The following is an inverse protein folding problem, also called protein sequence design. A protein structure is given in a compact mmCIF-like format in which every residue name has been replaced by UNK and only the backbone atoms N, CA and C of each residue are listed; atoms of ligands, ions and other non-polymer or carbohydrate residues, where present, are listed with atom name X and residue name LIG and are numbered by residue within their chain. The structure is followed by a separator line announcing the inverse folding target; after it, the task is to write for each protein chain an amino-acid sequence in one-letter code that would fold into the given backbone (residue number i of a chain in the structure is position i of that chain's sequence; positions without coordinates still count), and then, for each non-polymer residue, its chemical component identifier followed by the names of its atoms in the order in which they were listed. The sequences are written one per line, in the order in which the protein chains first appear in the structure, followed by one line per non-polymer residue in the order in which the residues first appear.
data_IF_676989169271
#
_entry.id   IF_676989169271
#
_cell.length_a   1.000
_cell.length_b   1.000
_cell.length_c   1.000
_cell.angle_alpha   90.00
_cell.angle_beta   90.00
_cell.angle_gamma   90.00
#
_symmetry.space_group_name_H-M   'P 1'
#
loop_
_entity.id
_entity.type
_entity.pdbx_description
1 polymer ?
#
# COMPACT_ATOMS: atom_id res chain seq x y z
N UNK A 1 53.70 14.11 -3.14
CA UNK A 1 53.93 13.40 -3.62
C UNK A 1 52.69 12.67 -4.08
N UNK A 2 52.11 12.84 -5.76
CA UNK A 2 50.83 12.72 -6.43
C UNK A 2 51.27 11.24 -6.61
N UNK A 3 50.11 10.40 -6.65
CA UNK A 3 49.83 9.33 -7.90
C UNK A 3 48.07 8.56 -7.67
N UNK A 4 48.12 9.54 -8.66
CA UNK A 4 46.91 8.76 -9.70
C UNK A 4 46.02 7.92 -9.50
N UNK A 5 44.98 8.63 -9.83
CA UNK A 5 43.46 7.38 -10.15
C UNK A 5 44.31 6.98 -11.30
N UNK A 6 42.97 5.72 -11.02
CA UNK A 6 42.55 4.68 -12.39
C UNK A 6 41.10 4.31 -12.14
N UNK A 7 40.22 5.10 -12.67
CA UNK A 7 39.32 4.50 -13.11
C UNK A 7 39.11 3.41 -13.81
N UNK A 8 38.26 2.21 -13.55
CA UNK A 8 38.34 1.15 -14.62
C UNK A 8 36.75 0.30 -14.59
N UNK A 9 36.04 0.83 -15.81
CA UNK A 9 35.09 0.69 -16.44
C UNK A 9 35.35 -0.75 -17.06
N UNK A 10 34.86 -1.71 -16.76
CA UNK A 10 35.13 -2.80 -17.72
C UNK A 10 33.29 -3.25 -18.35
N UNK A 11 33.50 -3.13 -19.84
CA UNK A 11 32.47 -3.50 -20.40
C UNK A 11 32.49 -4.56 -20.80
N UNK A 12 31.09 -5.08 -21.70
CA UNK A 12 30.23 -5.91 -22.22
C UNK A 12 31.66 -6.74 -22.66
N UNK A 13 30.50 -8.31 -22.96
CA UNK A 13 31.40 -9.30 -23.62
C UNK A 13 29.59 -10.07 -23.78
N UNK A 14 29.14 -9.57 -25.10
CA UNK A 14 28.23 -10.63 -26.05
C UNK A 14 28.39 -11.85 -26.42
N UNK A 15 27.76 -13.03 -25.85
CA UNK A 15 28.11 -14.33 -26.67
C UNK A 15 26.94 -14.56 -27.67
N UNK A 16 26.29 -14.53 -28.78
CA UNK A 16 25.32 -15.22 -29.35
C UNK A 16 25.65 -16.59 -30.14
N UNK A 17 24.70 -17.57 -29.95
CA UNK A 17 24.39 -18.17 -30.63
C UNK A 17 22.69 -18.76 -29.93
N UNK A 18 22.07 -19.17 -31.02
CA UNK A 18 21.43 -19.39 -32.27
C UNK A 18 20.73 -20.52 -32.97
N UNK A 19 19.64 -20.69 -33.09
CA UNK A 19 18.73 -21.52 -33.70
C UNK A 19 17.37 -21.22 -33.48
N UNK A 20 16.42 -21.16 -34.79
CA UNK A 20 15.59 -20.86 -35.01
C UNK A 20 14.24 -22.22 -35.16
N UNK A 21 12.83 -22.06 -35.05
CA UNK A 21 11.85 -22.06 -35.65
C UNK A 21 10.71 -21.67 -35.07
N UNK A 22 9.68 -21.32 -35.91
CA UNK A 22 8.19 -20.89 -35.43
C UNK A 22 7.30 -21.82 -35.57
N UNK A 23 6.30 -21.32 -34.37
CA UNK A 23 4.73 -22.14 -35.00
C UNK A 23 3.76 -20.52 -34.45
N UNK A 24 2.79 -20.71 -35.69
CA UNK A 24 1.78 -19.49 -35.99
C UNK A 24 0.59 -20.94 -35.32
N UNK A 25 -0.07 -20.41 -34.21
CA UNK A 25 -1.04 -20.59 -34.41
C UNK A 25 -2.08 -19.82 -33.75
N UNK A 26 -2.73 -18.64 -34.60
CA UNK A 26 -3.56 -17.71 -34.96
C UNK A 26 -5.41 -18.67 -34.95
N UNK A 27 -5.78 -18.88 -33.57
CA UNK A 27 -7.32 -18.87 -33.79
C UNK A 27 -8.13 -17.98 -34.21
N UNK A 28 -8.89 -18.13 -35.08
CA UNK A 28 -9.87 -17.51 -35.86
C UNK A 28 -11.20 -17.19 -35.30
N UNK A 29 -11.82 -16.10 -35.45
CA UNK A 29 -12.85 -14.93 -36.22
C UNK A 29 -13.42 -16.09 -36.80
N UNK A 30 -14.48 -17.10 -36.87
CA UNK A 30 -15.17 -17.76 -37.67
C UNK A 30 -16.77 -17.12 -37.94
N UNK A 31 -16.99 -15.92 -38.57
CA UNK A 31 -18.30 -15.81 -39.56
C UNK A 31 -18.47 -16.55 -40.31
N UNK A 32 -19.24 -17.82 -39.75
CA UNK A 32 -20.15 -18.70 -41.08
C UNK A 32 -21.27 -18.18 -41.93
N UNK A 33 -21.29 -17.94 -42.71
CA UNK A 33 -21.82 -16.87 -43.87
C UNK A 33 -22.04 -18.22 -44.71
N UNK A 34 -23.25 -18.66 -45.37
CA UNK A 34 -23.18 -19.58 -46.21
C UNK A 34 -24.77 -20.79 -45.94
N UNK A 35 -25.61 -20.88 -47.13
CA UNK A 35 -25.95 -20.48 -48.44
C UNK A 35 -27.57 -21.42 -48.84
N UNK A 36 -27.73 -20.81 -49.52
CA UNK A 36 -29.49 -21.10 -50.29
C UNK A 36 -30.47 -22.07 -50.60
N UNK A 37 -31.29 -21.29 -50.66
CA UNK A 37 -32.53 -21.81 -51.39
C UNK A 37 -33.29 -22.87 -50.79
N UNK A 38 -34.92 -22.62 -50.53
CA UNK A 38 -35.71 -23.19 -50.70
C UNK A 38 -37.27 -22.35 -50.65
N UNK A 39 -38.07 -22.40 -51.58
CA UNK A 39 -39.13 -21.10 -52.28
C UNK A 39 -40.59 -21.73 -51.71
N UNK A 40 -41.04 -20.71 -51.26
CA UNK A 40 -42.42 -20.06 -51.33
C UNK A 40 -43.47 -20.61 -50.15
N UNK A 41 -43.41 -19.77 -49.76
CA UNK A 41 -45.74 -19.25 -49.60
C UNK A 41 -46.57 -19.04 -48.44
N UNK A 42 -46.47 -17.87 -48.11
CA UNK A 42 -47.55 -17.43 -47.86
C UNK A 42 -47.98 -17.25 -46.17
N UNK A 43 -48.91 -16.48 -45.92
CA UNK A 43 -49.88 -16.07 -44.80
C UNK A 43 -49.87 -15.41 -44.29
N UNK A 44 -50.11 -14.20 -43.84
CA UNK A 44 -50.10 -13.75 -42.72
C UNK A 44 -49.61 -13.30 -41.24
N UNK A 45 -49.90 -11.83 -40.99
CA UNK A 45 -49.96 -11.34 -39.43
C UNK A 45 -49.11 -12.24 -38.33
N UNK A 46 -47.93 -11.02 -37.65
CA UNK A 46 -48.45 -10.63 -36.45
C UNK A 46 -47.29 -10.45 -35.78
N UNK A 47 -46.65 -8.98 -35.77
CA UNK A 47 -45.90 -8.73 -34.66
C UNK A 47 -45.64 -8.39 -33.34
N UNK A 48 -45.68 -10.06 -32.71
CA UNK A 48 -45.20 -9.59 -31.62
C UNK A 48 -43.68 -9.76 -30.95
N UNK A 49 -43.77 -8.48 -30.77
CA UNK A 49 -42.67 -7.86 -29.93
C UNK A 49 -42.77 -8.05 -28.63
N UNK A 50 -42.03 -9.12 -27.64
CA UNK A 50 -42.01 -9.35 -26.14
C UNK A 50 -41.34 -10.10 -26.13
N UNK A 51 -40.38 -10.17 -25.16
CA UNK A 51 -39.24 -9.30 -24.23
C UNK A 51 -38.21 -9.25 -24.08
N UNK A 52 -37.36 -8.30 -24.24
CA UNK A 52 -35.88 -8.00 -23.82
C UNK A 52 -35.98 -7.95 -22.34
N UNK A 53 -35.16 -9.10 -21.39
CA UNK A 53 -35.04 -9.42 -20.29
C UNK A 53 -34.56 -7.72 -19.56
N UNK A 54 -35.67 -7.48 -18.81
CA UNK A 54 -35.39 -6.54 -18.05
C UNK A 54 -34.07 -5.77 -17.80
N UNK A 55 -33.64 -4.83 -17.37
CA UNK A 55 -32.08 -4.58 -17.66
C UNK A 55 -32.25 -4.30 -15.76
N UNK A 56 -31.68 -5.55 -15.47
CA UNK A 56 -31.50 -5.91 -13.88
C UNK A 56 -30.52 -4.48 -13.53
N UNK A 57 -31.30 -3.33 -12.90
CA UNK A 57 -30.62 -2.29 -12.29
C UNK A 57 -30.31 -2.75 -11.14
N UNK A 58 -28.72 -3.20 -11.61
CA UNK A 58 -27.41 -3.32 -10.48
C UNK A 58 -27.67 -1.99 -9.25
N UNK A 59 -27.68 -1.99 -8.31
CA UNK A 59 -28.01 -1.03 -7.28
C UNK A 59 -26.75 -0.48 -7.65
N UNK A 60 -26.46 1.51 -7.32
CA UNK A 60 -25.70 2.07 -8.24
C UNK A 60 -24.38 2.03 -6.84
N UNK A 61 -23.10 1.31 -7.32
CA UNK A 61 -22.00 0.98 -6.46
C UNK A 61 -21.76 2.22 -5.19
N UNK A 62 -22.05 2.18 -4.10
CA UNK A 62 -21.53 3.38 -3.21
C UNK A 62 -20.19 4.10 -3.33
N UNK A 63 -20.16 5.31 -3.72
CA UNK A 63 -18.74 6.12 -4.00
C UNK A 63 -17.88 6.13 -2.68
N UNK A 64 -16.45 6.20 -2.98
CA UNK A 64 -15.44 6.39 -2.07
C UNK A 64 -15.62 7.02 -1.07
N UNK A 65 -15.23 6.92 0.43
CA UNK A 65 -15.45 8.55 1.41
C UNK A 65 -14.15 9.34 1.15
N UNK A 66 -13.03 9.27 0.65
CA UNK A 66 -11.74 10.31 0.62
C UNK A 66 -11.49 9.43 -0.75
N UNK A 67 -11.20 10.83 -1.68
CA UNK A 67 -11.16 11.12 -3.20
C UNK A 67 -9.34 11.48 -3.01
N UNK A 68 -9.08 11.94 -2.07
CA UNK A 68 -7.45 12.57 -2.30
C UNK A 68 -6.71 11.29 -0.80
N UNK A 69 -5.42 11.35 -1.58
CA UNK A 69 -4.60 11.15 -0.19
C UNK A 69 -3.44 12.84 0.37
N UNK A 70 -3.43 12.62 1.54
CA UNK A 70 -1.87 13.45 2.06
C UNK A 70 -1.16 12.94 1.17
N UNK A 71 0.08 13.90 1.38
CA UNK A 71 1.67 13.47 1.20
C UNK A 71 2.19 12.69 2.67
N UNK A 72 2.19 11.78 2.81
CA UNK A 72 2.80 10.85 3.45
C UNK A 72 3.94 11.52 4.47
N UNK A 73 4.89 12.41 3.97
CA UNK A 73 5.79 12.98 4.22
C UNK A 73 5.11 14.18 5.48
N UNK A 74 3.96 14.79 5.32
CA UNK A 74 3.37 15.84 5.68
C UNK A 74 2.29 15.42 6.58
N UNK A 75 1.63 14.05 6.81
CA UNK A 75 1.25 13.68 7.62
C UNK A 75 1.10 13.48 8.88
N UNK A 76 2.51 13.02 9.72
CA UNK A 76 3.09 12.98 11.07
C UNK A 76 3.70 14.93 11.25
N UNK A 77 2.71 15.25 12.54
CA UNK A 77 3.45 16.55 12.55
C UNK A 77 5.03 16.79 12.71
N UNK A 78 5.18 17.84 13.06
CA UNK A 78 7.08 18.32 13.01
C UNK A 78 7.34 17.88 14.43
N UNK A 79 6.15 18.19 15.52
CA UNK A 79 7.00 17.93 16.43
C UNK A 79 6.30 16.05 16.97
N UNK A 80 5.61 15.30 16.44
CA UNK A 80 5.79 13.82 16.07
C UNK A 80 6.76 13.43 15.57
N UNK A 81 7.93 13.78 14.74
CA UNK A 81 9.09 13.73 14.33
C UNK A 81 9.73 13.95 15.30
N UNK A 82 9.72 15.27 15.74
CA UNK A 82 11.02 15.75 16.43
C UNK A 82 11.03 14.84 17.64
N UNK A 83 10.23 14.04 18.29
CA UNK A 83 10.30 13.62 19.54
C UNK A 83 10.13 11.79 19.09
N UNK A 84 10.03 11.56 17.91
CA UNK A 84 10.12 9.94 17.56
C UNK A 84 11.10 9.75 17.19
N UNK A 85 12.04 10.54 16.12
CA UNK A 85 13.17 10.22 15.38
C UNK A 85 13.99 11.27 15.51
N UNK A 86 14.69 11.67 16.86
CA UNK A 86 15.33 12.62 17.21
C UNK A 86 16.41 12.77 16.30
N UNK A 87 16.99 13.66 15.81
CA UNK A 87 18.45 13.68 14.71
C UNK A 87 18.05 12.68 13.32
N UNK A 88 17.02 13.25 12.82
CA UNK A 88 16.68 12.50 11.79
C UNK A 88 17.39 13.08 10.59
N UNK A 89 18.24 12.06 9.72
CA UNK A 89 19.13 13.03 8.46
C UNK A 89 18.01 13.64 7.69
N UNK A 90 16.37 13.77 7.61
CA UNK A 90 15.74 14.46 7.04
C UNK A 90 14.94 15.00 7.45
N UNK A 91 14.68 15.87 8.08
CA UNK A 91 13.56 16.22 9.13
C UNK A 91 12.12 15.91 8.40
N UNK A 92 12.29 17.24 7.08
CA UNK A 92 10.53 16.50 6.53
C UNK A 92 10.64 14.78 6.02
N UNK A 93 11.48 14.02 6.52
CA UNK A 93 11.09 12.57 5.91
C UNK A 93 11.45 12.04 4.35
N UNK A 94 12.06 11.29 3.78
CA UNK A 94 11.82 10.62 2.70
C UNK A 94 11.27 9.59 2.48
N UNK A 95 10.72 10.84 0.86
CA UNK A 95 9.03 10.23 0.24
C UNK A 95 9.38 8.35 0.02
N UNK A 96 8.71 7.46 -0.29
CA UNK A 96 9.07 6.03 -0.50
C UNK A 96 8.16 5.77 -1.77
N UNK A 97 6.91 6.61 -1.94
CA UNK A 97 5.83 6.48 -2.65
C UNK A 97 5.56 7.80 -2.93
N UNK A 98 5.29 8.40 -4.32
CA UNK A 98 4.65 9.63 -4.68
C UNK A 98 3.32 10.30 -4.59
N UNK A 99 2.77 10.98 -3.54
CA UNK A 99 1.54 11.36 -3.67
C UNK A 99 1.27 12.24 -4.85
N UNK A 100 -0.15 12.56 -5.11
CA UNK A 100 -0.35 13.28 -6.25
C UNK A 100 -1.77 13.44 -6.76
N UNK A 101 -2.30 14.24 -7.61
CA UNK A 101 -3.80 14.22 -7.72
C UNK A 101 -3.83 12.78 -8.56
N UNK A 102 -4.78 12.09 -7.76
CA UNK A 102 -5.30 10.57 -8.58
C UNK A 102 -4.09 9.55 -7.93
N UNK A 103 -3.04 9.69 -7.44
CA UNK A 103 -2.59 8.73 -6.27
C UNK A 103 -3.22 8.06 -5.67
N UNK A 104 -3.50 6.56 -5.53
CA UNK A 104 -3.80 5.66 -4.91
C UNK A 104 -2.45 5.56 -3.30
N UNK A 105 -1.60 5.81 -3.37
CA UNK A 105 -0.29 5.29 -2.55
C UNK A 105 0.45 6.41 -2.47
N UNK A 106 0.59 7.01 -1.22
CA UNK A 106 1.58 7.56 -0.71
C UNK A 106 2.78 7.09 0.77
N UNK A 107 4.28 7.13 0.38
CA UNK A 107 4.79 6.79 1.76
C UNK A 107 6.00 7.78 2.17
N UNK A 108 6.57 7.71 3.20
CA UNK A 108 7.59 8.59 3.90
C UNK A 108 8.14 7.81 5.12
N UNK A 109 9.49 7.82 5.15
CA UNK A 109 10.23 6.98 6.19
C UNK A 109 10.92 8.53 7.24
N UNK A 110 11.84 7.95 7.77
CA UNK A 110 12.16 8.83 8.84
C UNK A 110 13.65 7.84 8.85
N UNK A 111 14.85 8.01 9.44
CA UNK A 111 15.79 7.49 9.85
C UNK A 111 16.29 8.46 10.73
N UNK A 112 16.80 8.56 12.33
CA UNK A 112 17.53 9.06 13.25
C UNK A 112 18.27 8.34 14.45
N UNK A 113 18.16 9.05 14.98
CA UNK A 113 18.73 8.59 16.60
C UNK A 113 17.95 8.98 18.01
N UNK A 114 18.19 8.71 18.84
CA UNK A 114 17.85 9.10 20.44
C UNK A 114 18.38 10.21 20.50
N UNK A 115 17.85 11.05 21.66
CA UNK A 115 18.79 12.37 22.08
C UNK A 115 19.96 12.03 22.75
N UNK A 116 20.40 11.13 23.00
CA UNK A 116 21.74 10.70 23.42
C UNK A 116 22.50 10.51 21.97
N UNK A 117 22.19 10.01 21.03
CA UNK A 117 22.77 9.38 20.03
C UNK A 117 23.09 8.52 20.05
N UNK A 118 22.52 7.32 20.35
CA UNK A 118 22.83 6.08 20.63
C UNK A 118 21.48 5.01 20.54
N UNK A 119 20.87 5.37 19.87
CA UNK A 119 19.38 4.66 20.03
C UNK A 119 18.99 4.56 18.44
N UNK A 120 19.14 3.52 17.74
CA UNK A 120 18.78 3.80 16.40
C UNK A 120 17.26 4.20 16.01
N UNK A 121 16.55 4.91 15.44
CA UNK A 121 15.30 5.04 15.34
C UNK A 121 14.57 4.95 13.49
N UNK A 122 13.54 4.58 13.46
CA UNK A 122 12.75 4.72 12.42
C UNK A 122 11.54 4.18 12.70
N UNK A 123 10.72 5.75 11.81
CA UNK A 123 9.37 5.27 11.41
C UNK A 123 9.39 6.02 9.93
N UNK A 124 8.28 5.27 9.57
CA UNK A 124 7.45 4.84 7.90
C UNK A 124 5.94 5.09 8.35
N UNK A 125 5.43 5.34 7.52
CA UNK A 125 4.18 5.56 6.98
C UNK A 125 4.02 5.61 5.71
N UNK A 126 3.12 4.54 5.83
CA UNK A 126 2.59 4.40 4.15
C UNK A 126 0.26 4.17 4.32
N UNK A 127 0.40 5.13 3.20
CA UNK A 127 -1.20 5.61 2.77
C UNK A 127 -1.44 4.36 1.43
N UNK A 128 -2.54 3.83 1.17
CA UNK A 128 -3.59 3.33 0.17
C UNK A 128 -4.83 3.79 0.34
N UNK A 129 -5.27 4.03 -0.82
CA UNK A 129 -6.56 4.83 -1.19
C UNK A 129 -7.36 3.84 -2.18
N UNK A 130 -8.50 3.19 -1.97
CA UNK A 130 -9.45 2.78 -2.92
C UNK A 130 -10.77 3.32 -3.46
N UNK A 131 -10.82 3.22 -4.97
CA UNK A 131 -11.55 3.42 -5.71
C UNK A 131 -12.66 2.97 -5.69
N UNK A 132 -14.58 3.08 -5.37
CA UNK A 132 -15.02 1.96 -5.88
C UNK A 132 -15.59 1.88 -7.45
N UNK A 133 -15.40 0.80 -7.60
CA UNK A 133 -15.34 0.67 -9.29
C UNK A 133 -16.35 -0.59 -9.43
N UNK A 134 -16.67 -0.98 -10.76
CA UNK A 134 -17.65 -1.90 -10.90
C UNK A 134 -17.10 -3.18 -11.05
N UNK A 135 -15.55 -3.24 -11.19
CA UNK A 135 -14.69 -4.55 -11.63
C UNK A 135 -14.46 -4.82 -9.97
N UNK A 136 -14.09 -4.01 -9.03
CA UNK A 136 -13.48 -4.21 -7.67
C UNK A 136 -14.30 -4.15 -6.28
N UNK A 137 -15.78 -3.70 -6.86
CA UNK A 137 -16.65 -3.12 -6.19
C UNK A 137 -16.53 -2.00 -4.66
N UNK A 138 -17.23 -1.71 -3.82
CA UNK A 138 -17.14 -0.66 -3.13
C UNK A 138 -16.14 -0.61 -2.35
N UNK A 139 -15.53 0.60 -2.29
CA UNK A 139 -14.12 1.51 -1.92
C UNK A 139 -13.97 0.94 -0.31
N UNK A 140 -14.96 0.97 0.10
CA UNK A 140 -14.53 0.40 1.96
C UNK A 140 -14.63 -0.79 2.01
N UNK A 141 -15.08 -1.70 1.21
CA UNK A 141 -14.65 -3.37 1.41
C UNK A 141 -13.48 -3.29 1.03
N UNK A 142 -12.81 -3.26 -0.39
CA UNK A 142 -11.59 -2.91 -0.44
C UNK A 142 -10.76 -3.10 0.60
N UNK A 143 -10.65 -1.84 1.19
CA UNK A 143 -10.07 -1.23 2.35
C UNK A 143 -9.95 -2.47 3.71
N UNK A 144 -11.13 -2.80 3.65
CA UNK A 144 -11.05 -3.26 4.95
C UNK A 144 -10.84 -4.59 4.65
N UNK A 145 -10.53 -5.52 3.14
CA UNK A 145 -10.29 -6.69 3.52
C UNK A 145 -9.06 -6.56 3.03
N UNK A 146 -8.05 -5.26 2.95
CA UNK A 146 -6.75 -4.95 2.70
C UNK A 146 -6.49 -4.70 4.36
N UNK A 147 -6.85 -4.63 5.18
CA UNK A 147 -6.86 -4.55 6.78
C UNK A 147 -6.48 -5.51 7.35
N UNK A 148 -7.29 -7.00 6.86
CA UNK A 148 -7.56 -7.79 7.95
C UNK A 148 -6.30 -8.83 6.85
N UNK A 149 -6.15 -8.80 5.48
CA UNK A 149 -5.37 -9.45 4.82
C UNK A 149 -3.65 -9.26 5.39
N UNK A 150 -3.60 -7.29 5.87
CA UNK A 150 -2.32 -7.20 6.31
C UNK A 150 -2.12 -7.80 7.61
N UNK A 151 -3.15 -7.58 8.26
CA UNK A 151 -3.10 -8.55 9.89
C UNK A 151 -2.80 -9.82 9.96
N UNK A 152 -3.35 -9.96 9.22
CA UNK A 152 -3.11 -11.70 9.46
C UNK A 152 -1.61 -12.10 8.62
N UNK A 153 -1.17 -11.35 7.46
CA UNK A 153 0.03 -11.28 7.21
C UNK A 153 1.26 -10.83 8.49
N UNK A 154 0.87 -9.68 9.50
CA UNK A 154 2.18 -9.81 9.91
C UNK A 154 1.62 -10.77 11.38
N UNK A 155 0.24 -11.46 11.77
CA UNK A 155 0.75 -12.29 12.78
C UNK A 155 1.14 -13.62 12.98
N UNK A 156 1.35 -13.85 11.24
CA UNK A 156 2.07 -14.74 10.72
C UNK A 156 3.73 -14.80 11.23
N UNK A 157 4.35 -14.18 11.11
CA UNK A 157 5.65 -13.48 12.17
C UNK A 157 5.70 -14.02 12.81
N UNK A 158 7.02 -15.14 13.44
CA UNK A 158 6.77 -15.50 15.18
C UNK A 158 7.25 -14.39 15.55
N UNK A 159 6.83 -14.63 17.15
CA UNK A 159 7.30 -13.69 18.22
C UNK A 159 6.73 -12.25 17.96
N UNK A 160 5.79 -11.95 17.42
CA UNK A 160 5.17 -11.03 17.14
C UNK A 160 4.10 -10.96 18.41
N UNK A 161 3.11 -9.80 18.80
CA UNK A 161 2.01 -9.75 19.63
C UNK A 161 0.79 -8.60 18.84
N UNK A 162 0.17 -9.45 18.67
CA UNK A 162 -1.37 -8.02 18.40
C UNK A 162 -2.21 -7.74 18.98
N UNK A 163 -2.70 -6.50 19.24
CA UNK A 163 -3.51 -6.32 20.19
C UNK A 163 -4.49 -4.72 19.73
N UNK A 164 -5.65 -5.15 19.69
CA UNK A 164 -6.42 -3.80 19.36
C UNK A 164 -6.30 -2.75 19.85
N UNK A 165 -6.84 -1.60 18.77
CA UNK A 165 -6.07 -0.13 19.12
C UNK A 165 -7.69 0.43 19.23
N UNK A 166 -8.08 1.43 19.65
CA UNK A 166 -9.28 2.25 20.03
C UNK A 166 -9.33 3.71 19.97
N UNK A 167 -10.61 3.75 19.22
CA UNK A 167 -10.26 5.73 18.90
C UNK A 167 -8.89 6.30 17.75
N UNK A 168 -8.77 4.98 16.57
CA UNK A 168 -8.02 5.38 15.74
C UNK A 168 -9.14 4.74 14.40
N UNK A 169 -8.82 6.02 13.37
CA UNK A 169 -9.98 5.83 12.56
C UNK A 169 -11.38 4.97 12.49
N UNK A 170 -11.54 4.10 11.60
CA UNK A 170 -12.93 2.69 12.17
C UNK A 170 -12.09 1.75 12.69
N UNK A 171 -11.23 0.79 12.29
CA UNK A 171 -10.32 -0.21 12.61
C UNK A 171 -8.86 -0.16 12.99
N UNK A 172 -8.33 -0.40 13.89
CA UNK A 172 -7.19 -0.54 14.19
C UNK A 172 -6.60 -1.44 15.20
N UNK A 173 -5.36 -2.31 14.79
CA UNK A 173 -4.52 -3.00 15.31
C UNK A 173 -2.91 -2.28 15.39
N UNK A 174 -2.36 -2.54 16.72
CA UNK A 174 -0.98 -2.48 16.35
C UNK A 174 -0.34 -4.09 16.43
N UNK A 175 0.56 -4.17 15.90
CA UNK A 175 1.48 -5.49 15.93
C UNK A 175 2.89 -5.41 16.32
N UNK A 176 3.14 -5.47 17.73
CA UNK A 176 4.64 -5.46 18.46
C UNK A 176 5.16 -6.53 17.68
N UNK A 177 6.43 -6.40 17.69
CA UNK A 177 7.39 -7.73 17.71
C UNK A 177 8.58 -7.28 17.88
N UNK A 178 9.96 -8.18 17.56
CA UNK A 178 11.29 -7.75 17.15
C UNK A 178 11.88 -8.20 16.05
N UNK A 179 13.05 -7.39 15.75
CA UNK A 179 13.26 -7.87 14.46
C UNK A 179 15.19 -7.90 14.43
N UNK A 180 15.71 -8.97 14.58
CA UNK A 180 17.35 -8.75 14.73
C UNK A 180 17.84 -8.26 12.86
N UNK A 181 18.56 -7.60 12.69
CA UNK A 181 19.12 -7.35 11.80
C UNK A 181 20.79 -7.10 11.69
N UNK A 182 21.66 -7.57 10.99
CA UNK A 182 23.14 -7.60 11.05
C UNK A 182 23.75 -7.54 13.07
N UNK A 183 23.03 -8.49 13.70
CA UNK A 183 23.32 -8.71 14.91
C UNK A 183 22.60 -7.29 15.83
N UNK A 184 21.99 -6.79 15.12
CA UNK A 184 21.50 -5.64 16.20
C UNK A 184 19.90 -6.14 16.38
N UNK A 185 19.59 -6.25 17.39
CA UNK A 185 17.90 -6.48 17.70
C UNK A 185 17.20 -4.95 18.12
N UNK A 186 15.92 -4.63 17.15
CA UNK A 186 15.11 -4.20 17.27
C UNK A 186 13.93 -3.69 17.64
N UNK A 187 12.83 -3.56 18.74
CA UNK A 187 11.88 -2.98 19.14
C UNK A 187 11.05 -2.88 18.27
N UNK A 188 9.93 -3.47 17.72
CA UNK A 188 9.21 -2.68 16.35
C UNK A 188 7.81 -2.54 16.50
N UNK A 189 7.06 -2.05 16.28
CA UNK A 189 5.41 -1.67 15.89
C UNK A 189 5.24 -1.18 14.87
N UNK A 190 4.12 -2.18 14.52
CA UNK A 190 3.54 -1.35 13.26
C UNK A 190 1.43 -1.70 13.47
N UNK A 191 1.10 0.06 13.30
CA UNK A 191 -0.11 0.07 13.85
C UNK A 191 -0.44 0.02 12.12
N UNK A 192 -1.49 -0.82 12.04
CA UNK A 192 -2.23 -0.87 10.73
C UNK A 192 -3.62 0.03 11.15
N UNK A 193 -4.26 0.87 10.28
CA UNK A 193 -5.25 1.50 10.48
C UNK A 193 -6.00 1.69 9.84
N UNK A 194 -7.52 1.18 9.64
CA UNK A 194 -8.41 1.43 8.44
C UNK A 194 -9.14 2.78 8.90
N UNK A 195 -9.46 3.60 7.89
CA UNK A 195 -10.57 4.77 7.77
C UNK A 195 -10.88 4.93 6.56
N UNK A 196 -12.27 4.54 6.48
CA UNK A 196 -13.16 4.67 5.39
C UNK A 196 -12.49 3.49 4.51
N UNK A 197 -12.31 3.98 3.33
CA UNK A 197 -11.49 3.51 1.77
C UNK A 197 -10.29 4.16 1.98
N UNK A 198 -9.38 4.22 3.17
CA UNK A 198 -8.41 4.27 3.23
C UNK A 198 -7.42 3.30 4.45
N UNK A 199 -6.19 2.85 4.31
CA UNK A 199 -5.62 2.00 4.95
C UNK A 199 -4.13 3.12 4.65
N UNK A 200 -3.85 3.21 6.34
CA UNK A 200 -2.65 3.79 6.97
C UNK A 200 -2.10 2.39 7.75
N UNK A 201 -0.34 2.67 7.02
CA UNK A 201 0.47 1.68 8.26
C UNK A 201 1.53 2.80 8.51
N UNK A 202 1.50 2.55 9.72
CA UNK A 202 2.56 3.07 10.60
C UNK A 202 3.64 2.48 11.51
N UNK A 203 4.79 2.06 10.51
CA UNK A 203 5.87 1.19 11.04
C UNK A 203 6.67 1.70 11.79
N UNK A 204 7.35 1.34 13.57
CA UNK A 204 8.30 2.42 14.06
C UNK A 204 9.21 1.50 15.08
N UNK A 205 10.49 1.75 14.44
CA UNK A 205 11.28 0.93 15.25
C UNK A 205 12.65 1.34 16.29
N UNK A 206 13.16 0.78 17.31
CA UNK A 206 14.45 1.50 17.48
C UNK A 206 15.38 0.26 18.38
N UNK A 207 16.30 0.84 17.81
CA UNK A 207 17.53 -0.36 18.83
C UNK A 207 18.47 0.44 19.63
N UNK A 208 18.57 0.19 20.78
CA UNK A 208 20.07 0.67 21.27
C UNK A 208 21.50 0.19 20.70
N UNK A 209 22.12 1.22 20.56
CA UNK A 209 23.62 0.82 20.09
C UNK A 209 24.57 1.22 21.16
N UNK A 210 25.65 0.48 20.66
CA UNK A 210 26.63 0.87 21.46
C UNK A 210 26.20 0.07 23.32
N UNK A 211 25.87 -1.00 23.25
CA UNK A 211 25.82 -1.55 24.18
C UNK A 211 24.52 -0.73 25.14
N UNK A 212 23.68 0.10 24.51
CA UNK A 212 22.80 0.42 25.07
C UNK A 212 20.96 -0.14 24.96
N UNK A 213 20.37 0.08 26.30
CA UNK A 213 19.40 -0.94 25.93
C UNK A 213 17.88 -0.61 25.00
N UNK A 214 17.29 -1.48 24.37
CA UNK A 214 16.13 -1.50 23.18
C UNK A 214 15.22 -0.09 24.00
N UNK A 215 14.58 0.27 23.35
CA UNK A 215 13.01 0.60 23.67
C UNK A 215 12.33 -0.16 24.39
N UNK A 216 11.45 -0.21 25.21
CA UNK A 216 10.51 -0.84 25.56
C UNK A 216 9.49 -0.89 24.54
N UNK A 217 8.84 -2.17 24.68
CA UNK A 217 7.74 -2.70 23.49
C UNK A 217 6.52 -1.53 23.51
N UNK A 218 6.43 -1.30 25.28
CA UNK A 218 5.24 -0.32 25.55
C UNK A 218 5.72 1.07 24.76
N UNK A 219 6.37 1.77 24.92
CA UNK A 219 7.06 2.94 24.29
C UNK A 219 6.69 2.95 22.51
N UNK A 220 7.47 1.91 21.91
CA UNK A 220 7.30 1.53 20.99
C UNK A 220 6.02 2.24 20.13
N UNK A 221 5.15 0.85 21.00
CA UNK A 221 3.60 0.87 20.54
C UNK A 221 2.88 2.03 20.45
N UNK A 222 3.61 2.86 22.12
CA UNK A 222 2.34 4.34 22.45
C UNK A 222 3.26 5.57 20.69
N UNK A 223 4.38 4.99 21.29
CA UNK A 223 5.24 6.24 19.80
C UNK A 223 4.50 5.96 17.96
N UNK A 224 4.20 4.69 18.25
CA UNK A 224 3.56 4.60 16.80
C UNK A 224 2.65 4.24 16.59
N UNK A 225 1.53 4.44 18.02
CA UNK A 225 -0.19 4.91 17.88
C UNK A 225 0.15 6.30 17.73
N UNK A 226 0.60 7.18 18.39
CA UNK A 226 0.96 9.11 18.31
C UNK A 226 1.25 8.96 16.85
N UNK A 227 1.73 8.68 16.20
CA UNK A 227 2.21 8.95 14.56
C UNK A 227 0.59 8.69 13.64
N UNK A 228 0.20 7.47 13.89
CA UNK A 228 -0.90 7.13 13.21
C UNK A 228 -2.29 8.07 13.56
N UNK A 229 -2.10 8.56 14.49
CA UNK A 229 -3.04 9.65 15.17
C UNK A 229 -3.02 10.97 14.37
N UNK A 230 -1.74 11.18 14.46
CA UNK A 230 -1.10 12.49 13.28
C UNK A 230 -2.15 11.84 12.20
N UNK A 231 -1.46 10.78 11.42
CA UNK A 231 -1.55 10.51 9.90
C UNK A 231 -3.56 10.19 9.59
N UNK A 232 -3.61 9.83 10.68
CA UNK A 232 -5.52 9.58 10.60
C UNK A 232 -5.87 11.06 10.51
N UNK A 233 -5.75 12.00 11.32
CA UNK A 233 -6.13 13.26 11.43
C UNK A 233 -5.86 13.86 9.77
N UNK A 234 -4.86 13.31 9.02
CA UNK A 234 -4.57 14.61 8.02
C UNK A 234 -5.09 13.72 6.77
N UNK A 235 -5.78 12.62 6.63
CA UNK A 235 -5.89 12.32 5.81
C UNK A 235 -7.63 12.84 6.04
N UNK A 236 -8.37 12.74 7.49
CA UNK A 236 -9.67 13.54 7.63
C UNK A 236 -9.14 14.97 6.88
N UNK A 237 -8.41 15.93 7.44
CA UNK A 237 -8.36 16.76 6.85
C UNK A 237 -8.14 16.87 5.24
N UNK A 238 -7.19 16.65 4.57
CA UNK A 238 -7.33 16.24 3.28
C UNK A 238 -8.44 16.34 2.32
N UNK A 239 -9.61 15.76 2.75
CA UNK A 239 -11.35 15.52 2.29
C UNK A 239 -12.04 16.22 3.24
N UNK A 240 -11.72 17.29 4.04
CA UNK A 240 -12.79 18.08 4.68
C UNK A 240 -13.32 19.33 3.77
#
# INVERSE_FOLDING_TARGET
MERRRRTSKRRLAVLLAGATVPALLVAGCSSGSGGSSGSDADGGKDSSAAAVPSATTTPPLAPARFATLPSSCRTVTKDTVSSLVPKAKHSGGTTTDTAGSGSTRSGCSWTGNGKDGFQYRWLAVSLERYDSSAQLGAADLQAHKRFTDEIAALEKASGTTATGVTGLGDEARSISGKATVAKVTSQNDTVVVRTGNVILIVEYNGAGLEGKKNPSAKSVQSDAERAAKDAVASVAAANA
#
